data_IF_700616805787
#
_entry.id   IF_700616805787
#
_cell.length_a   1.000
_cell.length_b   1.000
_cell.length_c   1.000
_cell.angle_alpha   90.00
_cell.angle_beta   90.00
_cell.angle_gamma   90.00
#
_symmetry.space_group_name_H-M   'P 1'
#
loop_
_entity.id
_entity.type
_entity.pdbx_description
1 polymer ?
#
# COMPACT_ATOMS: atom_id res chain seq x y z
N UNK A 1 18.78 12.92 -25.58
CA UNK A 1 18.91 11.97 -25.14
C UNK A 1 17.57 11.99 -24.36
N UNK A 2 16.18 10.96 -25.11
CA UNK A 2 15.29 10.87 -24.52
C UNK A 2 15.61 9.60 -23.05
N UNK A 3 15.52 9.89 -22.00
CA UNK A 3 15.23 9.07 -20.74
C UNK A 3 13.97 8.19 -20.96
N UNK A 4 14.13 6.98 -22.28
CA UNK A 4 13.13 5.85 -21.82
C UNK A 4 13.07 5.54 -20.55
N UNK A 5 12.31 6.05 -19.58
CA UNK A 5 12.07 5.65 -18.76
C UNK A 5 11.59 3.98 -18.73
N UNK A 6 11.79 2.75 -18.55
CA UNK A 6 11.45 1.45 -18.85
C UNK A 6 10.19 1.57 -18.27
N UNK A 7 8.89 1.74 -18.80
CA UNK A 7 7.76 1.14 -18.27
C UNK A 7 7.74 -0.22 -17.76
N UNK A 8 7.38 -0.03 -16.60
CA UNK A 8 7.38 -1.48 -15.38
C UNK A 8 6.04 -2.03 -15.91
N UNK A 9 6.06 -3.31 -16.23
CA UNK A 9 4.99 -4.24 -17.17
C UNK A 9 4.74 -5.01 -15.85
N UNK A 10 3.44 -4.85 -16.15
CA UNK A 10 2.27 -6.02 -15.05
C UNK A 10 1.55 -6.54 -16.02
N UNK A 11 0.42 -7.52 -15.55
CA UNK A 11 -0.79 -8.13 -15.86
C UNK A 11 -1.60 -8.11 -14.47
N UNK A 12 -2.92 -8.26 -14.44
CA UNK A 12 -4.04 -8.72 -13.84
C UNK A 12 -4.06 -9.86 -13.33
N UNK A 13 -4.69 -10.65 -12.69
CA UNK A 13 -4.93 -12.55 -12.45
C UNK A 13 -5.68 -12.78 -11.20
N UNK A 14 -5.83 -13.64 -10.42
CA UNK A 14 -6.13 -14.16 -9.52
C UNK A 14 -5.79 -15.25 -9.16
N UNK A 15 -5.93 -15.02 -7.45
CA UNK A 15 -5.58 -16.58 -7.08
C UNK A 15 -6.24 -17.61 -7.12
N UNK A 16 -5.70 -19.05 -6.92
CA UNK A 16 -6.17 -20.10 -7.04
C UNK A 16 -7.86 -20.34 -6.18
N UNK A 17 -8.71 -19.99 -6.95
CA UNK A 17 -10.40 -20.44 -6.76
C UNK A 17 -11.33 -19.87 -7.70
N UNK A 18 -11.54 -20.69 -7.53
CA UNK A 18 -13.37 -20.50 -8.45
C UNK A 18 -13.97 -19.65 -7.98
N UNK A 19 -13.97 -18.11 -8.03
CA UNK A 19 -14.33 -17.00 -7.46
C UNK A 19 -14.65 -16.17 -8.38
N UNK A 20 -15.84 -16.17 -8.89
CA UNK A 20 -16.48 -15.66 -10.13
C UNK A 20 -16.32 -13.83 -9.72
N UNK A 21 -16.48 -13.75 -8.15
CA UNK A 21 -16.18 -12.49 -7.45
C UNK A 21 -15.03 -11.80 -7.73
N UNK A 22 -13.67 -12.78 -7.15
CA UNK A 22 -12.66 -12.55 -7.41
C UNK A 22 -12.19 -12.10 -8.64
N UNK A 23 -12.46 -13.06 -9.86
CA UNK A 23 -12.37 -13.00 -11.39
C UNK A 23 -13.21 -11.24 -11.50
N UNK A 24 -14.39 -10.84 -11.11
CA UNK A 24 -14.66 -9.33 -11.48
C UNK A 24 -13.84 -8.61 -11.09
N UNK A 25 -13.65 -8.13 -9.85
CA UNK A 25 -12.54 -7.88 -9.14
C UNK A 25 -11.18 -7.55 -9.79
N UNK A 26 -10.72 -8.56 -10.35
CA UNK A 26 -9.30 -8.57 -10.81
C UNK A 26 -9.43 -8.05 -12.23
N UNK A 27 -10.43 -8.31 -12.91
CA UNK A 27 -11.43 -7.66 -14.46
C UNK A 27 -11.17 -6.06 -13.95
N UNK A 28 -12.06 -5.69 -12.82
CA UNK A 28 -11.85 -4.07 -12.51
C UNK A 28 -10.47 -3.17 -12.66
N UNK A 29 -9.50 -4.19 -11.70
CA UNK A 29 -8.75 -3.56 -11.48
C UNK A 29 -7.32 -3.71 -12.87
N UNK A 30 -7.41 -4.38 -13.52
CA UNK A 30 -6.94 -4.09 -14.87
C UNK A 30 -7.71 -3.58 -15.85
N UNK A 31 -9.09 -3.16 -15.69
CA UNK A 31 -9.71 -2.20 -16.38
C UNK A 31 -8.97 -0.46 -15.85
N UNK A 32 -8.92 -0.30 -14.57
CA UNK A 32 -8.42 0.53 -13.84
C UNK A 32 -7.07 1.55 -14.23
N UNK A 33 -5.82 0.21 -14.65
CA UNK A 33 -4.82 0.37 -14.65
C UNK A 33 -4.38 0.28 -16.41
N UNK A 34 -5.18 0.10 -16.89
CA UNK A 34 -4.93 -0.37 -18.43
C UNK A 34 -4.21 -1.02 -18.73
N UNK A 35 -3.74 -2.37 -18.33
CA UNK A 35 -3.55 -3.27 -18.34
C UNK A 35 -4.42 -4.65 -18.79
N UNK A 36 -3.62 -5.66 -19.11
CA UNK A 36 -4.25 -6.81 -19.55
C UNK A 36 -5.02 -8.04 -18.30
N UNK A 37 -6.00 -8.14 -17.96
CA UNK A 37 -6.43 -9.54 -17.44
C UNK A 37 -5.87 -10.51 -18.11
N UNK A 38 -5.46 -11.46 -17.03
CA UNK A 38 -4.98 -12.85 -17.63
C UNK A 38 -5.97 -14.04 -16.94
N UNK A 39 -6.65 -14.51 -17.56
CA UNK A 39 -7.39 -15.56 -17.04
C UNK A 39 -6.34 -16.95 -16.85
N UNK A 40 -6.64 -17.43 -15.66
CA UNK A 40 -5.62 -18.25 -14.49
C UNK A 40 -6.13 -19.70 -14.85
N UNK A 41 -5.91 -20.19 -15.62
CA UNK A 41 -6.48 -21.66 -15.65
C UNK A 41 -6.05 -22.57 -14.25
N UNK A 42 -6.96 -23.63 -14.47
CA UNK A 42 -6.53 -24.50 -12.78
C UNK A 42 -5.01 -25.26 -12.86
N UNK A 43 -4.10 -25.24 -13.90
CA UNK A 43 -3.22 -25.53 -14.15
C UNK A 43 -1.93 -24.58 -13.92
N UNK A 44 -2.79 -23.31 -14.15
CA UNK A 44 -1.17 -22.26 -14.28
C UNK A 44 -0.56 -21.77 -12.63
N UNK A 45 0.74 -22.00 -13.07
CA UNK A 45 1.49 -21.30 -11.87
C UNK A 45 1.12 -19.81 -12.44
N UNK A 46 1.87 -18.94 -11.29
CA UNK A 46 2.09 -17.72 -11.21
C UNK A 46 3.22 -17.03 -11.68
N UNK A 47 4.09 -18.18 -12.32
CA UNK A 47 5.38 -17.67 -12.86
C UNK A 47 5.49 -18.30 -14.01
N UNK A 48 4.61 -19.29 -14.42
CA UNK A 48 4.29 -19.52 -15.40
C UNK A 48 3.56 -18.55 -16.83
N UNK A 49 2.50 -18.20 -15.87
CA UNK A 49 1.59 -16.44 -16.49
C UNK A 49 2.95 -15.10 -16.60
N UNK A 50 4.15 -15.22 -15.55
CA UNK A 50 4.64 -13.78 -15.73
C UNK A 50 5.71 -13.97 -16.84
N UNK A 51 6.27 -15.19 -17.28
CA UNK A 51 6.79 -15.60 -18.31
C UNK A 51 6.04 -15.76 -19.37
N UNK A 52 4.90 -16.23 -19.75
CA UNK A 52 3.78 -16.18 -21.05
C UNK A 52 3.69 -15.17 -21.12
N UNK A 53 3.05 -14.12 -20.49
CA UNK A 53 2.80 -13.06 -20.61
C UNK A 53 4.03 -11.58 -20.51
N UNK A 54 4.88 -12.15 -20.53
CA UNK A 54 6.14 -11.08 -20.40
C UNK A 54 6.34 -9.83 -19.87
N UNK A 55 5.78 -9.78 -18.86
CA UNK A 55 5.76 -8.98 -17.87
C UNK A 55 6.63 -9.37 -16.45
N UNK A 56 6.63 -7.90 -16.05
CA UNK A 56 7.82 -8.20 -14.58
C UNK A 56 7.03 -8.02 -13.05
N UNK A 57 5.35 -8.28 -13.22
CA UNK A 57 4.94 -8.35 -12.20
C UNK A 57 3.37 -8.98 -12.61
N UNK A 58 2.74 -9.68 -11.61
CA UNK A 58 0.97 -9.97 -11.83
C UNK A 58 0.95 -9.46 -10.48
N UNK A 59 0.24 -8.27 -10.75
CA UNK A 59 -1.38 -7.92 -9.45
C UNK A 59 -2.62 -9.21 -9.58
N UNK A 60 -2.60 -9.64 -8.45
CA UNK A 60 -3.40 -10.78 -7.94
C UNK A 60 -4.56 -10.63 -6.70
N UNK A 61 -5.38 -10.86 -7.23
CA UNK A 61 -6.57 -11.08 -6.54
C UNK A 61 -7.36 -12.06 -6.05
N UNK A 62 -6.96 -11.93 -4.32
CA UNK A 62 -7.11 -13.26 -3.28
C UNK A 62 -8.10 -12.86 -2.34
N UNK A 63 -8.72 -13.49 -1.71
CA UNK A 63 -9.60 -13.46 -0.47
C UNK A 63 -8.63 -12.47 0.43
N UNK A 64 -7.68 -12.18 0.70
CA UNK A 64 -7.05 -11.92 1.45
C UNK A 64 -6.17 -10.12 1.01
N UNK A 65 -7.12 -10.10 0.06
CA UNK A 65 -6.55 -8.47 -0.67
C UNK A 65 -5.68 -8.78 -2.04
N UNK A 66 -5.01 -7.89 -2.41
CA UNK A 66 -4.17 -7.55 -3.65
C UNK A 66 -3.18 -8.08 -3.11
N UNK A 67 -2.13 -8.54 -3.83
CA UNK A 67 -1.13 -9.61 -3.91
C UNK A 67 -0.13 -8.90 -5.25
N UNK A 68 1.11 -9.06 -5.42
CA UNK A 68 1.75 -8.23 -6.18
C UNK A 68 3.05 -9.94 -6.30
N UNK A 69 2.82 -10.27 -7.22
CA UNK A 69 3.76 -11.52 -7.92
C UNK A 69 5.23 -11.02 -8.80
N UNK A 70 6.18 -11.35 -8.42
CA UNK A 70 7.67 -11.38 -9.40
C UNK A 70 8.30 -12.49 -9.35
N UNK A 71 9.19 -12.21 -9.78
CA UNK A 71 10.46 -13.91 -10.15
C UNK A 71 11.01 -13.61 -8.83
N UNK A 72 11.09 -12.69 -8.06
CA UNK A 72 11.91 -12.49 -7.01
C UNK A 72 10.91 -12.74 -5.25
N UNK A 73 9.50 -13.10 -5.94
CA UNK A 73 9.07 -12.99 -4.15
C UNK A 73 7.79 -12.64 -4.74
N UNK A 74 6.79 -12.69 -3.45
CA UNK A 74 5.12 -12.34 -3.62
C UNK A 74 4.99 -10.91 -2.43
N UNK A 75 4.92 -9.77 -3.18
CA UNK A 75 4.46 -8.84 -1.72
C UNK A 75 3.17 -8.77 -1.35
N UNK A 76 2.80 -8.35 -0.56
CA UNK A 76 1.36 -7.83 0.03
C UNK A 76 1.45 -6.68 1.71
N UNK A 77 0.53 -6.32 1.69
CA UNK A 77 0.07 -5.57 2.57
C UNK A 77 -0.07 -6.45 4.06
N UNK A 78 1.16 -6.08 4.80
CA UNK A 78 0.81 -6.83 6.41
C UNK A 78 1.72 -5.17 7.35
N UNK A 79 0.72 -5.13 8.25
CA UNK A 79 1.31 -3.99 9.15
C UNK A 79 2.04 -4.56 10.22
N UNK A 80 2.51 -5.99 10.20
CA UNK A 80 2.99 -6.35 11.32
C UNK A 80 4.07 -5.44 12.46
N UNK A 81 4.63 -5.11 11.40
CA UNK A 81 5.90 -3.98 12.43
C UNK A 81 5.28 -2.46 12.91
N UNK A 82 3.86 -1.76 12.40
CA UNK A 82 2.79 -0.96 13.18
C UNK A 82 2.09 -1.41 13.85
N UNK A 83 1.63 -2.96 14.06
CA UNK A 83 1.33 -3.68 15.03
C UNK A 83 1.97 -4.18 16.54
N UNK A 84 3.53 -4.21 16.32
CA UNK A 84 4.18 -4.53 17.40
C UNK A 84 4.83 -2.75 17.93
N UNK A 85 4.86 -1.96 17.24
CA UNK A 85 5.44 -0.56 17.63
C UNK A 85 4.06 0.26 18.05
N UNK A 86 2.98 0.31 17.71
CA UNK A 86 1.80 0.44 18.56
C UNK A 86 1.63 -0.31 19.90
N UNK A 87 1.75 -1.69 19.74
CA UNK A 87 1.51 -2.31 21.32
C UNK A 87 2.67 -1.68 22.13
N UNK A 88 3.77 -1.64 22.00
CA UNK A 88 4.93 -1.04 22.59
C UNK A 88 4.33 0.91 23.23
N UNK A 89 3.61 1.11 21.99
CA UNK A 89 3.15 2.92 22.47
C UNK A 89 2.02 2.42 23.49
N UNK A 90 1.29 1.92 23.60
CA UNK A 90 0.48 1.46 24.41
C UNK A 90 0.83 1.07 26.07
N UNK A 91 2.23 0.79 25.80
CA UNK A 91 2.50 0.48 27.13
C UNK A 91 3.45 1.31 27.87
N UNK A 92 3.71 2.45 27.18
CA UNK A 92 4.30 3.81 27.21
C UNK A 92 6.18 3.43 26.87
N UNK A 93 6.32 2.59 26.21
CA UNK A 93 7.40 2.65 25.33
C UNK A 93 7.96 3.41 24.38
N UNK A 94 8.87 4.09 24.57
CA UNK A 94 9.29 5.09 23.37
C UNK A 94 9.86 4.53 22.06
N UNK A 95 9.06 4.72 21.07
CA UNK A 95 9.45 4.52 19.57
C UNK A 95 10.22 5.70 19.13
N UNK A 96 11.49 5.33 18.43
CA UNK A 96 12.50 6.14 17.91
C UNK A 96 12.31 7.52 16.75
N UNK A 97 10.90 6.75 16.35
CA UNK A 97 10.56 7.51 14.85
C UNK A 97 9.63 8.59 15.73
N UNK A 98 8.99 8.30 16.37
CA UNK A 98 7.73 9.48 16.79
C UNK A 98 8.50 10.38 17.87
N UNK A 99 9.61 9.91 18.70
CA UNK A 99 10.38 10.47 19.36
C UNK A 99 11.24 11.47 18.86
N UNK A 100 12.13 10.93 17.41
CA UNK A 100 12.83 12.19 16.33
C UNK A 100 11.74 13.38 16.04
N UNK A 101 10.81 12.99 15.53
CA UNK A 101 9.85 13.65 15.32
C UNK A 101 8.69 14.93 16.06
N UNK A 102 9.22 14.25 17.37
CA UNK A 102 8.16 15.07 18.48
C UNK A 102 6.96 14.83 18.50
N UNK A 103 6.10 13.83 17.71
CA UNK A 103 4.55 13.70 17.39
C UNK A 103 3.99 13.83 18.15
N UNK A 104 2.95 14.60 18.40
CA UNK A 104 1.70 14.78 19.60
C UNK A 104 0.69 14.60 18.77
N UNK A 105 -0.41 14.46 19.09
CA UNK A 105 -2.21 14.43 18.85
C UNK A 105 -2.25 15.71 17.97
N UNK A 106 -2.75 15.78 17.20
CA UNK A 106 -3.40 16.73 16.23
C UNK A 106 -2.63 17.67 15.15
N UNK A 107 -1.53 17.25 15.08
CA UNK A 107 -0.03 16.91 14.07
C UNK A 107 -0.64 16.36 12.94
N UNK A 108 -0.03 17.40 11.92
CA UNK A 108 -0.59 17.14 10.45
C UNK A 108 0.74 16.44 9.84
N UNK A 109 0.98 15.48 9.18
CA UNK A 109 2.21 14.80 9.27
C UNK A 109 1.96 14.66 7.55
N UNK A 110 3.47 14.53 6.78
CA UNK A 110 3.43 14.12 6.27
C UNK A 110 4.51 12.73 5.58
N UNK A 111 4.20 11.98 5.04
CA UNK A 111 5.15 11.03 4.82
C UNK A 111 5.55 10.37 3.24
N UNK A 112 6.90 11.41 3.31
CA UNK A 112 7.20 11.36 1.56
C UNK A 112 7.60 9.66 0.84
N UNK A 113 7.46 9.05 1.48
CA UNK A 113 7.98 7.39 0.98
C UNK A 113 7.02 6.44 1.68
N UNK A 114 5.92 5.93 1.77
CA UNK A 114 5.23 5.43 2.18
C UNK A 114 5.34 3.94 2.71
N UNK A 115 5.87 3.28 1.35
CA UNK A 115 6.26 1.60 1.33
C UNK A 115 5.16 1.20 1.85
N UNK A 116 5.42 0.64 3.04
CA UNK A 116 4.50 -0.78 3.47
C UNK A 116 4.07 0.19 4.58
N UNK A 117 3.96 1.47 4.92
CA UNK A 117 2.67 2.49 5.85
C UNK A 117 3.14 1.95 7.05
N UNK A 118 4.57 1.34 7.15
CA UNK A 118 4.98 1.76 8.96
C UNK A 118 5.02 2.36 9.55
N UNK A 119 5.43 3.99 8.84
CA UNK A 119 5.84 5.51 9.91
C UNK A 119 4.63 5.96 9.53
N UNK A 120 3.66 6.02 8.61
CA UNK A 120 2.73 6.29 8.49
C UNK A 120 1.57 6.05 9.41
N UNK A 121 1.21 4.46 9.48
CA UNK A 121 0.82 3.99 10.92
C UNK A 121 0.56 4.55 12.46
N UNK A 122 2.34 4.67 12.41
CA UNK A 122 2.61 5.12 13.41
C UNK A 122 1.95 6.31 14.06
N UNK A 123 2.76 7.32 13.07
CA UNK A 123 2.04 8.49 13.13
C UNK A 123 0.69 8.74 13.03
N UNK A 124 -0.27 7.86 12.47
CA UNK A 124 -1.45 8.32 12.43
C UNK A 124 -2.52 7.77 13.92
N UNK A 125 -1.57 6.65 14.68
CA UNK A 125 -2.06 6.32 15.52
C UNK A 125 -2.00 7.00 16.60
N UNK A 126 -0.68 7.95 16.76
CA UNK A 126 0.17 9.09 18.00
C UNK A 126 -0.96 10.09 17.74
N UNK A 127 -1.01 11.37 16.56
CA UNK A 127 -1.95 12.17 15.69
C UNK A 127 -3.19 12.08 16.07
N UNK A 128 -3.87 10.94 16.22
CA UNK A 128 -5.20 10.45 16.65
C UNK A 128 -6.05 11.08 15.33
N UNK A 129 -7.38 11.24 16.30
CA UNK A 129 -8.61 11.55 15.64
C UNK A 129 -8.34 13.40 15.18
N UNK A 130 -7.61 14.07 15.25
CA UNK A 130 -7.55 15.34 15.27
C UNK A 130 -6.19 15.84 14.31
N UNK A 131 -5.55 14.80 14.19
CA UNK A 131 -4.85 15.07 13.14
C UNK A 131 -5.20 14.48 12.01
N UNK A 132 -3.55 14.50 11.09
CA UNK A 132 -3.59 13.97 9.69
C UNK A 132 -2.67 13.84 9.37
N UNK A 133 -2.51 12.57 8.57
CA UNK A 133 -1.53 11.81 7.91
C UNK A 133 -1.63 11.49 6.46
N UNK A 134 -1.03 11.90 5.80
CA UNK A 134 -0.98 11.59 4.30
C UNK A 134 0.37 11.58 3.91
N UNK A 135 0.39 10.29 2.90
CA UNK A 135 1.66 9.03 2.77
C UNK A 135 1.65 9.32 1.41
N UNK A 136 2.78 9.26 0.61
CA UNK A 136 3.03 9.40 -1.09
C UNK A 136 3.61 8.50 -1.37
N UNK A 137 2.92 7.88 -2.27
CA UNK A 137 4.07 6.85 -2.76
C UNK A 137 4.01 6.41 -4.51
N UNK A 138 5.26 6.64 -4.89
CA UNK A 138 5.25 7.07 -6.30
C UNK A 138 5.29 5.26 -7.25
N UNK A 139 5.52 4.28 -6.78
CA UNK A 139 5.23 3.02 -7.37
C UNK A 139 3.35 2.78 -7.28
N UNK A 140 3.25 2.78 -8.83
CA UNK A 140 1.45 2.52 -8.63
C UNK A 140 1.02 0.97 -7.93
N UNK A 141 1.74 -0.07 -8.19
CA UNK A 141 1.19 -1.29 -7.53
C UNK A 141 1.88 -1.77 -6.06
N UNK A 142 2.73 -0.87 -5.81
CA UNK A 142 3.02 -0.35 -4.30
C UNK A 142 1.82 0.43 -3.55
N UNK A 143 1.44 1.56 -4.01
CA UNK A 143 0.61 2.26 -3.37
C UNK A 143 -0.73 1.89 -3.24
N UNK A 144 -1.28 0.95 -4.72
CA UNK A 144 -2.66 0.13 -4.74
C UNK A 144 -2.95 -0.54 -3.61
N UNK A 145 -1.59 -1.91 -3.21
CA UNK A 145 -2.03 -3.18 -2.43
C UNK A 145 -1.57 -2.35 -0.93
N UNK A 146 -0.93 -1.51 -0.58
CA UNK A 146 -0.94 -0.51 0.59
C UNK A 146 -2.24 0.29 0.76
N UNK A 147 -2.51 1.41 -0.17
CA UNK A 147 -3.83 1.53 0.11
C UNK A 147 -5.02 0.71 0.65
N UNK A 148 -5.10 -0.36 -0.52
CA UNK A 148 -6.35 -1.24 0.05
C UNK A 148 -6.07 -2.13 1.35
N UNK A 149 -5.15 -2.46 1.66
CA UNK A 149 -4.47 -2.53 2.86
C UNK A 149 -5.09 -2.13 4.00
N UNK A 150 -4.76 -0.66 3.86
CA UNK A 150 -4.71 0.09 4.78
C UNK A 150 -6.41 0.13 5.31
N UNK A 151 -7.06 0.25 4.29
CA UNK A 151 -8.47 0.47 4.37
C UNK A 151 -9.71 -1.02 4.80
N UNK A 152 -8.94 -2.05 4.56
CA UNK A 152 -9.34 -3.49 4.40
C UNK A 152 -8.45 -4.19 5.38
N UNK A 153 -7.72 -4.32 5.38
CA UNK A 153 -7.19 -5.06 6.66
C UNK A 153 -7.29 -4.99 8.44
N UNK A 154 -7.53 -5.65 8.72
CA UNK A 154 -8.78 -6.10 9.83
C UNK A 154 -7.53 -6.92 11.61
N UNK A 155 -6.92 -5.89 11.89
CA UNK A 155 -5.69 -6.16 12.78
C UNK A 155 -6.96 -6.50 14.38
N UNK A 156 -6.60 -7.30 15.54
CA UNK A 156 -7.08 -7.61 16.67
C UNK A 156 -7.63 -6.16 17.40
N UNK A 157 -6.71 -5.26 17.27
CA UNK A 157 -7.16 -4.09 17.69
C UNK A 157 -7.41 -3.04 17.07
N UNK A 158 -8.71 -2.72 17.64
CA UNK A 158 -9.46 -1.19 17.13
C UNK A 158 -9.00 -0.03 17.14
N UNK A 159 -7.80 0.63 17.59
CA UNK A 159 -7.50 1.81 17.92
C UNK A 159 -6.57 1.40 16.38
N UNK A 160 -5.79 0.34 16.20
CA UNK A 160 -4.57 -0.10 15.06
C UNK A 160 -5.66 0.23 13.53
N UNK A 161 -6.71 -0.36 13.70
CA UNK A 161 -7.44 -0.07 12.42
C UNK A 161 -8.35 1.12 12.44
N UNK A 162 -8.69 1.89 13.37
CA UNK A 162 -9.22 3.39 13.23
C UNK A 162 -7.62 4.31 12.72
N UNK A 163 -6.58 3.90 13.27
CA UNK A 163 -5.13 4.65 12.86
C UNK A 163 -5.33 4.44 11.48
N UNK A 164 -5.22 3.12 10.51
CA UNK A 164 -4.63 3.09 9.35
C UNK A 164 -5.94 3.43 8.45
N UNK A 165 -7.19 3.54 9.13
CA UNK A 165 -8.65 4.09 7.82
C UNK A 165 -7.94 5.77 7.85
N UNK A 166 -7.26 6.41 8.84
CA UNK A 166 -7.32 7.74 8.53
C UNK A 166 -6.24 8.25 7.81
N UNK A 167 -5.53 7.07 7.34
CA UNK A 167 -4.23 7.48 6.24
C UNK A 167 -5.01 7.94 5.08
N UNK A 168 -4.25 9.02 4.93
CA UNK A 168 -4.73 10.05 3.26
C UNK A 168 -3.46 8.81 2.27
N UNK A 169 -3.77 8.57 1.00
CA UNK A 169 -2.43 8.29 0.12
C UNK A 169 -2.66 8.41 -0.73
N UNK A 170 -1.33 9.21 -1.11
CA UNK A 170 -1.40 10.10 -2.92
C UNK A 170 -0.14 9.17 -3.67
N UNK A 171 -0.70 8.85 -4.90
CA UNK A 171 -0.36 8.46 -5.73
C UNK A 171 0.49 9.43 -7.10
N UNK A 172 1.82 9.50 -6.27
CA UNK A 172 2.55 10.74 -7.32
C UNK A 172 3.84 10.61 -6.82
N UNK A 173 5.26 11.33 -7.50
CA UNK A 173 6.20 11.65 -7.18
C UNK A 173 6.04 12.90 -5.39
N UNK A 174 6.83 12.30 -4.67
CA UNK A 174 7.24 13.28 -3.36
C UNK A 174 7.53 14.93 -3.88
N UNK A 175 8.33 14.58 -4.26
CA UNK A 175 8.99 16.43 -4.78
C UNK A 175 7.26 16.89 -6.26
N UNK A 176 7.35 16.07 -6.91
CA UNK A 176 6.18 16.64 -7.78
C UNK A 176 4.62 17.24 -6.38
N UNK A 177 4.58 16.32 -5.72
CA UNK A 177 3.11 16.34 -4.75
C UNK A 177 3.57 17.64 -3.70
N UNK A 178 5.19 17.96 -3.38
CA UNK A 178 5.14 18.87 -2.33
C UNK A 178 5.77 20.28 -3.16
N UNK A 179 5.34 20.23 -4.62
CA UNK A 179 5.49 21.66 -5.23
C UNK A 179 4.17 21.89 -5.20
N UNK A 180 3.01 21.02 -5.60
CA UNK A 180 1.54 21.53 -5.08
C UNK A 180 0.92 22.07 -3.64
N UNK A 181 1.96 21.67 -2.91
CA UNK A 181 1.36 22.65 -1.63
C UNK A 181 1.50 23.55 -1.24
N UNK A 182 0.08 24.50 -0.19
CA UNK A 182 0.53 25.68 0.18
C UNK A 182 1.69 25.59 1.22
N UNK A 183 2.80 26.37 1.70
CA UNK A 183 3.45 26.50 2.93
C UNK A 183 2.29 26.26 4.04
N UNK A 184 3.79 25.65 5.12
CA UNK A 184 3.14 25.06 6.39
C UNK A 184 1.60 24.47 6.22
N UNK A 185 1.38 23.49 5.26
CA UNK A 185 0.51 22.17 4.84
C UNK A 185 0.56 21.33 6.42
N UNK A 186 2.17 20.85 6.91
CA UNK A 186 1.83 19.94 7.49
C UNK A 186 3.23 20.83 8.31
N UNK A 187 3.37 20.45 9.62
CA UNK A 187 4.01 20.41 10.87
C UNK A 187 5.27 20.22 10.66
#
# INVERSE_FOLDING_TARGET
>A
NLNMQKTFKFAVTVGRSENVALEKLAQTWAAKFGVKYVERGSRGSLGFLLDQERVEALLVATNKGPQVYTASGTFFFHPSMAVLRVQRLKKHESDHFSAALALKPGMRVLDCTMGLASDAVVASFITGRTGTVCAVEASPLLHFVVSEGLQNYQAEDVDLNNAMRRIETVYTEADEYLYTLPADSFD
#
